data_IF_010542650907
#
_entry.id   IF_010542650907
#
_cell.length_a   1.000
_cell.length_b   1.000
_cell.length_c   1.000
_cell.angle_alpha   90.00
_cell.angle_beta   90.00
_cell.angle_gamma   90.00
#
_symmetry.space_group_name_H-M   'P 1'
#
loop_
_entity.id
_entity.type
_entity.pdbx_description
1 polymer ?
#
# COMPACT_ATOMS: atom_id res chain seq x y z
N UNK A 1 22.37 -51.55 -55.63
CA UNK A 1 23.09 -51.06 -54.76
C UNK A 1 21.86 -50.07 -54.31
N UNK A 2 21.27 -50.89 -53.42
CA UNK A 2 20.23 -49.78 -52.94
C UNK A 2 20.44 -48.75 -51.71
N UNK A 3 20.55 -47.12 -51.68
CA UNK A 3 20.74 -46.06 -51.00
C UNK A 3 19.48 -45.75 -49.98
N UNK A 4 20.06 -46.33 -48.55
CA UNK A 4 18.54 -45.69 -47.77
C UNK A 4 18.73 -44.47 -47.11
N UNK A 5 18.08 -43.99 -47.50
CA UNK A 5 17.91 -41.85 -47.10
C UNK A 5 17.50 -42.17 -45.75
N UNK A 6 18.32 -41.83 -44.72
CA UNK A 6 17.75 -41.18 -43.13
C UNK A 6 17.41 -40.14 -43.06
N UNK A 7 16.23 -40.11 -43.03
CA UNK A 7 15.29 -38.47 -42.79
C UNK A 7 15.65 -38.41 -41.59
N UNK A 8 16.23 -37.92 -40.57
CA UNK A 8 16.23 -37.30 -39.73
C UNK A 8 15.17 -35.99 -39.14
N UNK A 9 14.55 -36.29 -38.53
CA UNK A 9 13.28 -35.47 -38.20
C UNK A 9 13.72 -35.13 -36.98
N UNK A 10 14.46 -33.49 -37.28
CA UNK A 10 14.79 -32.58 -35.65
C UNK A 10 13.05 -31.88 -35.66
N UNK A 11 12.80 -32.27 -34.00
CA UNK A 11 11.63 -32.03 -33.34
C UNK A 11 12.43 -31.07 -32.40
N UNK A 12 12.11 -29.45 -33.10
CA UNK A 12 12.04 -28.75 -32.46
C UNK A 12 10.70 -28.22 -31.24
N UNK A 13 11.03 -28.90 -29.78
CA UNK A 13 10.69 -28.88 -28.91
C UNK A 13 10.11 -26.70 -28.78
N UNK A 14 9.21 -26.52 -29.06
CA UNK A 14 9.10 -24.92 -28.51
C UNK A 14 8.78 -24.52 -26.67
N UNK A 15 9.66 -25.14 -25.89
CA UNK A 15 9.43 -24.40 -24.52
C UNK A 15 8.64 -23.07 -24.48
N UNK A 16 7.00 -23.52 -24.59
CA UNK A 16 6.80 -22.18 -23.63
C UNK A 16 6.77 -21.84 -22.61
N UNK A 17 7.84 -20.88 -22.01
CA UNK A 17 7.56 -20.66 -20.83
C UNK A 17 5.85 -19.53 -20.15
N UNK A 18 5.32 -20.40 -19.98
CA UNK A 18 4.06 -19.88 -19.06
C UNK A 18 4.22 -19.19 -17.97
N UNK A 19 4.90 -17.90 -17.97
CA UNK A 19 4.54 -16.83 -16.97
C UNK A 19 3.75 -17.26 -16.03
N UNK A 20 4.19 -17.77 -15.10
CA UNK A 20 3.48 -17.86 -13.70
C UNK A 20 2.81 -16.33 -13.12
N UNK A 21 2.04 -15.56 -13.66
CA UNK A 21 1.54 -13.85 -13.16
C UNK A 21 1.03 -14.69 -11.99
N UNK A 22 1.51 -14.81 -10.70
CA UNK A 22 0.87 -15.59 -9.74
C UNK A 22 -0.07 -14.51 -9.24
N UNK A 23 -1.74 -14.44 -9.46
CA UNK A 23 -1.96 -13.90 -8.50
C UNK A 23 -2.18 -13.48 -7.10
N UNK A 24 -1.46 -12.19 -7.01
CA UNK A 24 -1.19 -12.19 -5.46
C UNK A 24 -2.61 -12.11 -4.35
N UNK A 25 -2.82 -13.21 -3.83
CA UNK A 25 -3.78 -13.57 -2.85
C UNK A 25 -4.26 -12.64 -2.07
N UNK A 26 -5.64 -12.53 -1.68
CA UNK A 26 -5.69 -11.00 -0.56
C UNK A 26 -5.06 -11.89 0.60
N UNK A 27 -4.84 -11.03 1.54
CA UNK A 27 -4.09 -11.25 2.77
C UNK A 27 -4.85 -9.99 4.27
N UNK A 28 -4.35 -10.45 5.19
CA UNK A 28 -5.02 -9.15 6.78
C UNK A 28 -4.13 -8.69 7.03
N UNK A 29 -3.94 -7.35 6.87
CA UNK A 29 -2.82 -6.26 7.18
C UNK A 29 -3.56 -5.75 8.28
N UNK A 30 -2.05 -5.42 9.57
CA UNK A 30 -3.05 -4.95 10.71
C UNK A 30 -1.98 -4.13 11.03
N UNK A 31 -2.31 -2.94 11.67
CA UNK A 31 -1.94 -1.24 11.90
C UNK A 31 -2.79 -0.16 12.09
N UNK A 32 -2.30 0.86 12.24
CA UNK A 32 -3.46 2.42 12.12
C UNK A 32 -3.59 2.98 11.00
N UNK A 33 -4.77 3.51 10.66
CA UNK A 33 -5.01 4.11 9.58
C UNK A 33 -4.05 5.58 9.98
N UNK A 34 -3.40 5.74 9.51
CA UNK A 34 -2.71 7.26 9.41
C UNK A 34 -2.49 8.31 8.13
N UNK A 35 -1.70 9.03 8.18
CA UNK A 35 -1.94 10.03 6.25
C UNK A 35 -0.28 9.70 6.54
N UNK A 36 0.04 9.82 5.39
CA UNK A 36 1.58 9.27 4.53
C UNK A 36 2.53 10.36 5.20
N UNK A 37 2.25 11.95 5.48
CA UNK A 37 3.34 12.70 5.76
C UNK A 37 3.39 12.30 7.42
N UNK A 38 2.33 11.96 8.05
CA UNK A 38 2.67 11.88 9.56
C UNK A 38 3.68 9.91 10.03
N UNK A 39 2.67 9.26 8.73
CA UNK A 39 3.63 7.69 9.01
C UNK A 39 4.73 7.73 8.29
N UNK A 40 5.15 8.74 7.68
CA UNK A 40 6.46 8.68 7.39
C UNK A 40 7.35 9.85 7.79
N UNK A 41 6.60 10.01 8.78
CA UNK A 41 7.71 11.83 9.32
C UNK A 41 8.25 12.49 8.46
N UNK A 42 7.45 12.97 7.77
CA UNK A 42 8.14 13.83 6.92
C UNK A 42 7.74 14.84 7.41
N UNK A 43 7.09 15.75 8.46
CA UNK A 43 7.28 16.73 9.46
C UNK A 43 8.46 16.80 10.06
N UNK A 44 8.99 15.69 10.78
CA UNK A 44 10.01 15.37 11.69
C UNK A 44 11.90 16.02 10.64
N UNK A 45 11.40 15.93 9.32
CA UNK A 45 13.08 16.86 8.96
C UNK A 45 12.79 18.32 8.78
N UNK A 46 11.66 18.88 9.21
CA UNK A 46 11.27 20.22 9.14
C UNK A 46 10.64 20.97 10.23
N UNK A 47 9.65 19.87 10.76
CA UNK A 47 9.10 20.25 11.80
C UNK A 47 8.50 19.40 12.63
N UNK A 48 8.45 19.05 13.97
CA UNK A 48 7.83 17.93 14.25
C UNK A 48 6.14 17.91 14.43
N UNK A 49 5.93 16.67 14.86
CA UNK A 49 4.22 17.25 14.79
C UNK A 49 3.73 17.75 15.93
N UNK A 50 4.61 18.01 17.11
CA UNK A 50 3.94 19.00 17.96
C UNK A 50 4.25 20.56 17.98
N UNK A 51 4.96 20.71 16.68
CA UNK A 51 4.89 22.31 16.66
C UNK A 51 4.56 22.74 15.70
N UNK A 52 3.69 21.34 14.72
CA UNK A 52 2.85 21.71 13.63
C UNK A 52 1.78 21.78 14.02
N UNK A 53 0.79 20.76 15.20
CA UNK A 53 0.45 21.16 15.77
C UNK A 53 -0.11 22.24 16.71
N UNK A 54 1.38 22.89 17.37
CA UNK A 54 1.01 24.11 17.71
C UNK A 54 0.76 25.53 16.63
N UNK A 55 1.16 25.46 15.78
CA UNK A 55 0.80 26.54 14.67
C UNK A 55 0.25 26.19 14.07
N UNK A 56 -0.54 25.10 13.47
CA UNK A 56 -1.59 25.00 12.88
C UNK A 56 -3.02 24.50 14.09
N UNK A 57 -2.93 24.85 14.86
CA UNK A 57 -3.91 24.34 16.12
C UNK A 57 -5.54 24.89 15.31
N UNK A 58 -5.55 26.01 15.22
CA UNK A 58 -6.82 26.30 14.75
C UNK A 58 -7.32 25.93 13.20
N UNK A 59 -6.84 25.11 12.64
CA UNK A 59 -6.94 24.66 11.27
C UNK A 59 -6.83 23.06 10.83
N UNK A 60 -5.88 22.67 11.66
CA UNK A 60 -5.28 21.05 11.86
C UNK A 60 -6.06 20.44 12.95
N UNK A 61 -6.56 21.60 13.84
CA UNK A 61 -7.06 20.81 15.09
C UNK A 61 -6.28 20.49 16.34
N UNK A 62 -6.46 20.06 17.51
CA UNK A 62 -5.30 19.32 18.80
C UNK A 62 -4.76 17.63 18.50
N UNK A 63 -5.45 16.78 17.75
CA UNK A 63 -5.61 15.79 17.98
C UNK A 63 -5.07 14.94 16.47
N UNK A 64 -4.01 13.86 17.31
CA UNK A 64 -3.80 13.13 15.94
C UNK A 64 -4.33 13.24 14.94
N UNK A 65 -5.18 12.51 15.41
CA UNK A 65 -6.97 12.50 14.29
C UNK A 65 -7.12 13.62 13.17
N UNK A 66 -7.89 14.94 13.49
CA UNK A 66 -7.57 16.17 13.42
C UNK A 66 -6.63 16.40 12.34
N UNK A 67 -5.18 16.30 12.81
CA UNK A 67 -4.25 16.88 11.85
C UNK A 67 -4.14 15.74 10.76
N UNK A 68 -4.15 14.78 10.82
CA UNK A 68 -4.11 13.67 9.85
C UNK A 68 -5.33 14.16 8.24
N UNK A 69 -6.51 14.05 9.07
CA UNK A 69 -7.53 14.68 7.94
C UNK A 69 -6.99 16.01 7.67
N UNK A 70 -6.70 17.23 8.12
CA UNK A 70 -6.18 18.15 7.43
C UNK A 70 -5.24 18.10 6.78
N UNK A 71 -3.94 17.04 6.79
CA UNK A 71 -3.02 16.48 6.25
C UNK A 71 -3.76 16.24 4.73
N UNK A 72 -4.15 14.95 4.75
CA UNK A 72 -5.23 14.70 3.61
C UNK A 72 -5.65 16.09 2.71
N UNK A 73 -6.75 16.52 3.51
CA UNK A 73 -7.68 17.44 2.71
C UNK A 73 -6.66 19.01 2.27
N UNK A 74 -5.62 18.85 2.82
CA UNK A 74 -5.19 20.37 2.44
C UNK A 74 -3.56 20.26 2.13
N UNK A 75 -2.39 19.30 2.71
CA UNK A 75 -1.43 18.81 2.75
C UNK A 75 -1.03 18.57 1.36
N UNK A 76 -2.18 17.48 0.75
CA UNK A 76 -1.77 16.99 -0.53
C UNK A 76 -1.44 15.08 0.31
N UNK A 77 -1.59 15.26 1.17
CA UNK A 77 -1.40 13.77 2.30
C UNK A 77 -2.22 12.61 1.62
N UNK A 78 -1.93 11.33 1.81
CA UNK A 78 -2.91 10.26 1.57
C UNK A 78 -2.88 9.09 2.66
N UNK A 79 -4.16 8.60 2.56
CA UNK A 79 -4.58 7.52 3.93
C UNK A 79 -3.46 6.61 3.63
N UNK A 80 -2.87 6.11 4.59
CA UNK A 80 -1.87 5.13 4.49
C UNK A 80 -2.45 3.66 6.00
N UNK A 81 -1.83 2.67 5.83
CA UNK A 81 -1.76 1.84 6.70
C UNK A 81 -0.40 2.03 7.58
N UNK A 82 -0.19 2.49 8.90
CA UNK A 82 0.60 2.08 9.25
C UNK A 82 0.91 0.96 10.21
N UNK A 83 1.80 0.00 10.19
CA UNK A 83 2.20 -0.81 10.77
C UNK A 83 3.33 -1.22 11.51
N UNK A 84 3.63 -1.87 12.42
CA UNK A 84 5.77 -1.70 13.31
C UNK A 84 6.86 -1.58 12.44
N UNK A 85 6.38 -2.20 11.59
CA UNK A 85 7.14 -1.98 10.51
C UNK A 85 7.60 -1.89 9.11
N UNK A 86 6.18 -1.37 8.72
CA UNK A 86 6.29 -0.93 7.20
C UNK A 86 4.70 0.11 7.16
N UNK A 87 5.09 0.95 6.24
CA UNK A 87 3.85 1.61 5.45
C UNK A 87 3.27 1.82 4.81
N UNK A 88 2.21 1.05 4.20
CA UNK A 88 1.71 0.89 3.04
C UNK A 88 0.49 1.94 2.79
N UNK A 89 1.00 2.04 1.26
CA UNK A 89 0.16 3.57 0.66
C UNK A 89 -1.21 2.52 -0.03
N UNK A 90 -2.68 2.73 0.30
CA UNK A 90 -3.52 2.33 0.07
C UNK A 90 -4.35 3.03 -1.12
N UNK A 91 -5.27 2.08 -2.22
CA UNK A 91 -5.47 2.70 -3.54
C UNK A 91 -6.73 3.42 -3.22
N UNK A 92 -7.37 3.05 -2.46
CA UNK A 92 -8.56 3.73 -1.94
C UNK A 92 -8.69 4.26 -0.70
N UNK A 93 -8.91 5.37 -0.65
CA UNK A 93 -8.77 6.67 0.10
C UNK A 93 -10.10 7.18 0.14
N UNK A 94 -10.94 6.37 0.43
CA UNK A 94 -12.49 6.95 0.76
C UNK A 94 -13.04 5.67 2.46
N UNK A 95 -12.21 4.41 1.79
CA UNK A 95 -12.55 3.77 3.11
C UNK A 95 -11.96 3.87 4.45
N UNK A 96 -10.75 4.32 4.38
CA UNK A 96 -9.82 4.65 5.48
C UNK A 96 -10.72 5.65 6.37
N UNK A 97 -11.11 7.11 5.59
CA UNK A 97 -11.52 8.22 5.97
C UNK A 97 -12.53 7.62 7.20
N UNK A 98 -12.97 7.00 7.59
CA UNK A 98 -14.08 6.05 8.69
C UNK A 98 -13.02 5.74 9.99
N UNK A 99 -11.52 5.63 9.70
CA UNK A 99 -11.14 4.62 10.65
C UNK A 99 -9.41 5.55 11.07
N UNK A 100 -9.58 6.68 10.45
CA UNK A 100 -8.55 7.37 11.45
C UNK A 100 -8.12 7.33 12.46
N UNK A 101 -6.91 7.35 12.82
CA UNK A 101 -6.61 7.35 14.15
C UNK A 101 -6.51 5.88 14.99
N UNK A 102 -7.24 4.94 14.24
CA UNK A 102 -8.13 3.61 14.79
C UNK A 102 -6.94 2.21 14.07
N UNK A 103 -7.03 1.44 15.35
CA UNK A 103 -5.93 -0.11 14.95
C UNK A 103 -6.97 -1.10 14.03
N UNK A 104 -7.21 -0.79 12.65
CA UNK A 104 -7.85 -1.64 11.45
C UNK A 104 -7.00 -3.20 11.70
N UNK A 105 -7.80 -4.15 11.23
CA UNK A 105 -7.94 -4.78 10.17
C UNK A 105 -8.40 -4.71 8.61
N UNK A 106 -6.88 -4.45 8.02
CA UNK A 106 -7.49 -4.44 6.61
C UNK A 106 -7.05 -5.59 5.46
N UNK A 107 -8.46 -6.07 4.87
CA UNK A 107 -8.42 -7.40 4.06
C UNK A 107 -8.03 -6.40 2.57
N UNK A 108 -6.69 -7.26 1.70
CA UNK A 108 -6.84 -6.31 0.41
C UNK A 108 -5.55 -7.11 -0.29
N UNK A 109 -5.05 -6.48 -1.29
CA UNK A 109 -4.39 -7.15 -2.23
C UNK A 109 -3.06 -6.28 -2.21
N UNK A 110 -1.20 -6.66 -1.98
CA UNK A 110 -0.81 -5.78 -1.46
C UNK A 110 -0.02 -6.14 -3.10
N UNK A 111 0.86 -5.08 -3.78
CA UNK A 111 1.28 -5.09 -5.09
C UNK A 111 2.42 -5.18 -4.57
N UNK A 112 3.49 -6.13 -4.96
CA UNK A 112 5.05 -6.27 -4.22
C UNK A 112 5.78 -5.19 -5.13
N UNK A 113 5.35 -4.61 -6.11
CA UNK A 113 6.13 -3.95 -6.65
C UNK A 113 6.05 -2.14 -6.51
N UNK A 114 4.61 -1.89 -6.25
CA UNK A 114 4.59 -0.61 -5.60
C UNK A 114 4.38 -0.53 -4.44
N UNK A 115 4.32 -1.25 -3.28
CA UNK A 115 3.80 -1.36 -1.96
C UNK A 115 2.79 -0.96 -1.55
N UNK A 116 1.93 -0.60 -2.46
CA UNK A 116 0.22 -0.25 -2.57
C UNK A 116 -0.80 -1.72 -2.18
N UNK A 117 -1.43 -1.70 -1.44
CA UNK A 117 -2.73 -2.13 -1.05
C UNK A 117 -3.97 -1.92 -1.67
N UNK A 118 -4.28 -2.88 -2.44
CA UNK A 118 -6.27 -2.74 -2.81
C UNK A 118 -6.75 -3.39 -2.30
N UNK A 119 -7.14 -2.17 -1.04
CA UNK A 119 -8.20 -2.29 -0.32
C UNK A 119 -9.11 -2.78 -0.56
N UNK A 120 -9.81 -4.17 0.19
CA UNK A 120 -11.16 -4.95 0.13
C UNK A 120 -12.14 -4.71 0.73
N UNK A 121 -11.41 -4.54 2.25
CA UNK A 121 -12.20 -4.27 3.26
C UNK A 121 -11.43 -3.56 4.21
N UNK A 122 -12.17 -2.86 5.45
CA UNK A 122 -11.27 -2.67 6.65
C UNK A 122 -12.29 -2.90 7.61
N UNK A 123 -12.01 -3.19 8.84
CA UNK A 123 -12.47 -3.63 10.31
C UNK A 123 -11.52 -2.99 11.41
N UNK A 124 -12.52 -2.34 12.66
CA UNK A 124 -11.49 -2.09 14.06
C UNK A 124 -11.00 -3.45 14.27
N UNK A 125 -10.30 -2.55 14.91
CA UNK A 125 -9.09 -4.08 15.76
C UNK A 125 -9.80 -4.53 16.76
#
# INVERSE_FOLDING_TARGET
>A
MKGTTVWIALLTGAFSLAALAGDAEPKTFRGEISDSQCALNVHSLTQSHDEMLKSKSGEAGSTAVSCSQYCVMHLGGKFVLASKAHVYHLDNQEMPRGFVGEKVKLHGVLDPKTEIIHVLDIQPE
#
